data_IF_876511069949
#
_entry.id   IF_876511069949
#
_cell.length_a   1.000
_cell.length_b   1.000
_cell.length_c   1.000
_cell.angle_alpha   90.00
_cell.angle_beta   90.00
_cell.angle_gamma   90.00
#
_symmetry.space_group_name_H-M   'P 1'
#
loop_
_entity.id
_entity.type
_entity.pdbx_description
1 polymer ?
#
# COMPACT_ATOMS: atom_id res chain seq x y z
N UNK A 1 18.19 1.44 -70.03
CA UNK A 1 18.39 0.69 -68.84
C UNK A 1 18.53 1.75 -67.68
N UNK A 2 17.66 1.99 -66.85
CA UNK A 2 18.07 2.63 -65.56
C UNK A 2 17.68 1.89 -64.53
N UNK A 3 18.63 1.56 -63.76
CA UNK A 3 18.88 1.04 -62.73
C UNK A 3 17.47 1.31 -61.28
N UNK A 4 16.39 0.58 -60.95
CA UNK A 4 15.92 0.17 -60.18
C UNK A 4 16.69 -0.41 -58.19
N UNK A 5 17.13 1.10 -57.91
CA UNK A 5 17.68 1.05 -56.66
C UNK A 5 16.18 0.36 -55.71
N UNK A 6 16.51 -0.90 -54.88
CA UNK A 6 15.35 -1.18 -53.87
C UNK A 6 15.48 0.11 -52.67
N UNK A 7 13.87 0.32 -51.88
CA UNK A 7 13.81 1.13 -51.18
C UNK A 7 14.51 0.25 -49.77
N UNK A 8 15.91 1.15 -49.35
CA UNK A 8 15.92 0.16 -47.56
C UNK A 8 14.60 0.23 -46.60
N UNK A 9 14.37 -0.63 -45.80
CA UNK A 9 13.47 -1.06 -44.94
C UNK A 9 13.63 0.31 -43.83
N UNK A 10 12.70 1.35 -43.29
CA UNK A 10 12.81 2.37 -42.78
C UNK A 10 12.49 1.72 -41.25
N UNK A 11 13.75 1.86 -40.34
CA UNK A 11 14.30 1.25 -39.11
C UNK A 11 12.84 2.21 -38.07
N UNK A 12 12.57 1.04 -37.43
CA UNK A 12 11.39 1.32 -36.64
C UNK A 12 11.19 2.41 -35.26
N UNK A 13 10.44 3.25 -34.74
CA UNK A 13 10.69 4.44 -34.13
C UNK A 13 11.05 3.70 -32.91
N UNK A 14 12.00 4.67 -32.33
CA UNK A 14 12.52 4.33 -30.94
C UNK A 14 11.48 4.12 -29.84
N UNK A 15 11.24 3.03 -29.27
CA UNK A 15 10.61 3.44 -28.32
C UNK A 15 10.39 4.45 -27.42
N UNK A 16 9.15 5.24 -27.34
CA UNK A 16 9.53 6.54 -26.32
C UNK A 16 9.16 6.17 -24.90
N UNK A 17 10.59 5.72 -23.84
CA UNK A 17 10.71 6.04 -22.69
C UNK A 17 9.65 7.41 -22.55
N UNK A 18 8.31 7.19 -21.97
CA UNK A 18 7.58 8.02 -21.78
C UNK A 18 8.37 8.73 -20.33
N UNK A 19 9.04 10.02 -20.67
CA UNK A 19 9.33 11.04 -19.86
C UNK A 19 8.52 11.25 -18.36
N UNK A 20 8.34 10.87 -17.25
CA UNK A 20 7.67 10.94 -16.47
C UNK A 20 6.80 12.82 -16.62
N UNK A 21 5.71 13.09 -16.45
CA UNK A 21 5.67 14.41 -16.61
C UNK A 21 6.27 15.30 -15.16
N UNK A 22 6.68 16.25 -15.95
CA UNK A 22 7.60 17.23 -14.61
C UNK A 22 6.43 17.61 -13.82
N UNK A 23 5.23 17.50 -14.60
CA UNK A 23 3.92 18.28 -13.83
C UNK A 23 3.54 17.07 -12.55
N UNK A 24 4.15 15.70 -12.66
CA UNK A 24 3.50 14.94 -11.49
C UNK A 24 4.97 14.54 -10.27
N UNK A 25 6.10 14.95 -11.14
CA UNK A 25 7.31 15.06 -10.06
C UNK A 25 6.77 16.25 -9.15
N UNK A 26 6.36 17.35 -10.01
CA UNK A 26 5.98 18.80 -8.77
C UNK A 26 5.21 18.46 -7.84
N UNK A 27 4.02 17.66 -8.58
CA UNK A 27 2.71 17.20 -7.87
C UNK A 27 3.29 16.83 -6.16
N UNK A 28 4.37 15.54 -6.73
CA UNK A 28 4.66 14.05 -5.85
C UNK A 28 5.51 15.23 -4.69
N UNK A 29 6.45 15.62 -5.42
CA UNK A 29 7.14 16.96 -4.13
C UNK A 29 6.54 17.87 -3.40
N UNK A 30 5.66 18.63 -4.24
CA UNK A 30 4.83 18.81 -3.18
C UNK A 30 3.85 18.34 -1.95
N UNK A 31 3.63 17.36 -1.79
CA UNK A 31 2.83 16.08 -1.20
C UNK A 31 3.77 15.69 -0.24
N UNK A 32 5.30 15.60 -1.03
CA UNK A 32 6.11 14.98 0.53
C UNK A 32 6.30 16.24 0.90
N UNK A 33 6.55 17.40 0.52
CA UNK A 33 7.25 18.72 1.48
C UNK A 33 5.98 19.22 2.51
N UNK A 34 4.63 19.37 2.09
CA UNK A 34 3.65 19.80 2.66
C UNK A 34 3.59 18.25 3.56
N UNK A 35 3.62 17.39 3.19
CA UNK A 35 3.14 16.15 4.32
C UNK A 35 4.36 16.14 5.68
N UNK A 36 5.49 16.31 5.20
CA UNK A 36 6.58 16.00 6.13
C UNK A 36 6.76 17.37 6.72
N UNK A 37 6.62 18.50 5.98
CA UNK A 37 6.33 19.53 7.10
C UNK A 37 5.30 19.83 8.29
N UNK A 38 3.66 19.30 7.96
CA UNK A 38 3.01 18.97 8.35
C UNK A 38 3.24 18.29 9.93
N UNK A 39 3.89 16.99 9.43
CA UNK A 39 3.99 15.78 10.65
C UNK A 39 5.45 15.90 11.25
N UNK A 40 6.44 17.12 11.17
CA UNK A 40 7.21 18.03 11.42
C UNK A 40 6.49 18.98 13.16
N UNK A 41 5.64 19.26 12.27
CA UNK A 41 5.30 20.52 12.78
C UNK A 41 4.17 19.62 14.23
N UNK A 42 3.26 18.29 14.06
CA UNK A 42 2.23 18.00 14.47
C UNK A 42 3.11 17.01 15.63
N UNK A 43 4.28 16.47 14.79
CA UNK A 43 4.50 15.54 15.78
C UNK A 43 5.55 16.45 17.35
N UNK A 44 5.08 17.16 17.56
CA UNK A 44 5.30 18.44 18.67
C UNK A 44 5.19 17.39 20.30
N UNK A 45 4.10 16.87 20.33
CA UNK A 45 3.53 16.84 21.87
C UNK A 45 2.41 15.92 21.60
N UNK A 46 2.25 14.40 21.72
CA UNK A 46 1.60 13.98 22.14
C UNK A 46 0.44 13.65 21.03
N UNK A 47 0.65 12.72 20.15
CA UNK A 47 -0.58 11.81 19.39
C UNK A 47 -0.46 10.29 18.96
N UNK A 48 -1.23 8.93 19.48
CA UNK A 48 -0.34 7.69 18.69
C UNK A 48 0.04 7.01 19.80
N UNK A 49 0.00 5.85 18.98
CA UNK A 49 0.87 4.58 19.96
C UNK A 49 1.79 4.48 19.04
N UNK A 50 2.98 5.61 19.01
CA UNK A 50 4.05 5.59 18.47
C UNK A 50 5.74 5.16 19.37
N UNK A 51 5.47 5.47 20.45
CA UNK A 51 6.38 5.56 21.20
C UNK A 51 6.11 3.82 21.77
N UNK A 52 4.66 2.87 22.08
CA UNK A 52 4.60 1.52 21.93
C UNK A 52 5.63 1.00 20.59
N UNK A 53 5.04 1.45 19.40
CA UNK A 53 6.06 0.46 17.87
C UNK A 53 7.15 0.97 18.90
N UNK A 54 8.24 2.16 18.91
CA UNK A 54 9.12 2.21 19.27
C UNK A 54 9.61 1.38 20.24
N UNK A 55 8.86 1.29 21.70
CA UNK A 55 9.39 0.34 22.75
C UNK A 55 9.22 -1.29 22.45
N UNK A 56 8.10 -1.47 20.95
CA UNK A 56 8.06 -2.88 21.19
C UNK A 56 9.17 -3.29 19.82
N UNK A 57 9.53 -2.60 19.29
CA UNK A 57 10.90 -2.28 18.27
C UNK A 57 12.42 -2.74 18.23
N UNK A 58 11.99 -1.82 20.06
CA UNK A 58 13.69 -1.67 20.64
C UNK A 58 13.33 -3.34 21.14
N UNK A 59 12.51 -4.00 21.93
CA UNK A 59 12.19 -4.95 22.87
C UNK A 59 12.56 -6.38 21.04
N UNK A 60 12.15 -6.12 20.41
CA UNK A 60 12.47 -7.25 19.09
C UNK A 60 13.81 -6.90 18.48
N UNK A 61 14.59 -6.07 18.62
CA UNK A 61 15.96 -5.94 18.53
C UNK A 61 16.66 -6.21 19.22
N UNK A 62 16.95 -5.85 20.52
CA UNK A 62 16.98 -6.78 21.68
C UNK A 62 17.43 -7.96 22.66
N UNK A 63 15.67 -8.96 22.21
CA UNK A 63 15.65 -9.67 22.49
C UNK A 63 14.87 -10.84 21.51
N UNK A 64 14.64 -10.73 20.27
CA UNK A 64 14.51 -11.29 19.15
C UNK A 64 12.47 -11.59 19.32
N UNK A 65 12.12 -12.66 19.02
CA UNK A 65 10.76 -12.61 18.96
C UNK A 65 10.05 -12.66 20.27
N UNK A 66 9.44 -12.48 20.32
CA UNK A 66 8.77 -12.74 21.75
C UNK A 66 7.13 -12.72 21.63
N UNK A 67 6.80 -13.84 22.04
CA UNK A 67 5.32 -14.46 22.07
C UNK A 67 4.54 -13.85 23.14
N UNK A 68 4.93 -13.36 24.55
CA UNK A 68 4.12 -12.91 25.58
C UNK A 68 4.55 -11.50 25.99
N UNK A 69 3.58 -10.42 26.04
CA UNK A 69 3.66 -9.24 26.35
C UNK A 69 4.16 -9.24 27.86
N UNK A 70 5.64 -8.33 27.45
CA UNK A 70 6.45 -7.82 28.48
C UNK A 70 5.98 -6.10 29.19
N UNK A 71 4.78 -5.86 29.14
CA UNK A 71 4.47 -4.75 29.07
C UNK A 71 3.23 -4.35 29.97
N UNK A 72 3.68 -4.20 31.62
CA UNK A 72 2.96 -4.06 32.59
C UNK A 72 1.10 -3.83 32.46
N UNK A 73 1.23 -2.65 31.80
CA UNK A 73 -0.18 -1.95 31.30
C UNK A 73 -1.10 -2.23 30.65
N UNK A 74 -0.79 -3.21 29.65
CA UNK A 74 -1.36 -3.64 28.35
C UNK A 74 -2.11 -4.93 28.57
N UNK A 75 -0.74 -6.00 28.18
CA UNK A 75 -1.15 -7.19 28.97
C UNK A 75 -0.30 -8.51 28.99
N UNK A 76 0.33 -7.81 30.74
CA UNK A 76 1.71 -8.35 30.91
C UNK A 76 1.05 -10.07 31.28
N UNK A 77 2.36 -11.18 30.26
CA UNK A 77 2.00 -12.33 30.75
C UNK A 77 1.02 -13.17 29.66
N UNK A 78 0.27 -12.21 28.87
CA UNK A 78 -0.77 -12.87 27.84
C UNK A 78 0.31 -13.11 26.70
N UNK A 79 -0.70 -14.07 25.45
CA UNK A 79 0.24 -13.89 24.15
C UNK A 79 0.14 -12.84 24.14
N UNK A 80 1.10 -12.43 23.45
CA UNK A 80 1.03 -11.48 22.56
C UNK A 80 0.88 -11.95 21.15
N UNK A 81 0.25 -11.82 20.25
CA UNK A 81 0.16 -12.00 18.70
C UNK A 81 0.92 -10.69 17.82
N UNK A 82 1.96 -10.63 17.95
CA UNK A 82 2.78 -9.22 16.97
C UNK A 82 2.39 -9.19 15.59
N UNK A 83 1.32 -8.97 15.39
CA UNK A 83 1.06 -9.05 13.86
C UNK A 83 1.64 -7.76 13.29
N UNK A 84 2.20 -6.90 14.12
CA UNK A 84 3.07 -5.40 12.92
C UNK A 84 3.99 -5.23 13.33
N UNK A 85 5.37 -6.41 13.85
CA UNK A 85 6.39 -6.54 14.24
C UNK A 85 7.48 -5.92 13.42
N UNK A 86 7.18 -5.85 11.75
CA UNK A 86 7.95 -5.26 11.07
C UNK A 86 7.73 -3.77 10.76
N UNK A 87 6.81 -3.02 11.30
CA UNK A 87 5.80 -1.76 11.51
C UNK A 87 7.34 -0.97 12.32
N UNK A 88 7.23 -1.88 13.66
CA UNK A 88 7.41 -1.67 14.76
C UNK A 88 9.04 -1.58 14.85
N UNK A 89 9.87 -2.52 14.19
CA UNK A 89 11.31 -2.43 13.51
C UNK A 89 11.36 -1.59 12.93
N UNK A 90 10.55 -1.10 12.14
CA UNK A 90 11.31 0.37 10.96
C UNK A 90 11.22 1.48 11.82
N UNK A 91 10.00 1.46 12.53
CA UNK A 91 9.99 2.90 13.62
C UNK A 91 11.22 2.56 14.30
N UNK A 92 11.47 1.56 15.12
CA UNK A 92 12.85 1.75 16.07
C UNK A 92 13.60 1.53 15.16
N UNK A 93 14.65 1.21 13.96
CA UNK A 93 15.34 1.60 13.24
C UNK A 93 15.59 3.14 12.95
N UNK A 94 14.50 3.71 12.12
CA UNK A 94 14.36 5.21 11.92
C UNK A 94 14.65 6.29 12.65
N UNK A 95 13.93 5.60 13.82
CA UNK A 95 14.28 6.21 14.91
C UNK A 95 15.72 6.56 15.41
N UNK A 96 16.06 5.24 15.91
CA UNK A 96 17.96 5.19 16.35
C UNK A 96 18.79 5.88 15.16
N UNK A 97 18.28 6.15 14.09
CA UNK A 97 19.15 6.51 13.15
C UNK A 97 18.60 7.71 12.86
N UNK A 98 17.82 8.45 13.21
CA UNK A 98 17.46 9.99 12.64
C UNK A 98 16.56 10.86 13.63
N UNK A 99 16.32 9.57 15.06
CA UNK A 99 15.52 10.65 15.73
C UNK A 99 14.32 10.40 15.67
N UNK A 100 13.33 11.24 16.52
CA UNK A 100 11.73 11.38 16.09
C UNK A 100 11.62 12.47 14.75
N UNK A 101 12.16 13.44 14.00
CA UNK A 101 12.72 13.93 12.59
C UNK A 101 12.88 12.50 11.59
N UNK A 102 13.48 11.94 11.89
CA UNK A 102 14.03 10.65 10.63
C UNK A 102 12.56 9.84 10.58
N UNK A 103 11.77 9.14 11.91
CA UNK A 103 10.54 8.73 11.67
C UNK A 103 9.65 9.83 10.59
N UNK A 104 9.29 10.79 11.48
CA UNK A 104 8.33 11.62 10.37
C UNK A 104 8.71 11.80 8.66
N UNK A 105 9.90 11.94 8.60
CA UNK A 105 10.55 12.29 6.81
C UNK A 105 9.87 10.87 6.37
N UNK A 106 10.45 9.54 7.06
CA UNK A 106 10.27 8.26 6.36
C UNK A 106 8.94 7.69 6.32
N UNK A 107 7.90 8.13 7.00
CA UNK A 107 6.71 7.97 7.41
C UNK A 107 5.71 8.62 6.41
N UNK A 108 6.00 10.22 6.11
CA UNK A 108 6.15 11.12 5.34
C UNK A 108 5.92 10.10 3.60
N UNK A 109 7.21 9.87 3.96
CA UNK A 109 7.51 9.23 2.32
C UNK A 109 6.72 8.04 2.07
N UNK A 110 6.46 6.82 3.20
CA UNK A 110 5.50 5.97 2.78
C UNK A 110 4.00 6.26 2.46
N UNK A 111 3.42 7.61 3.05
CA UNK A 111 1.98 7.96 2.81
C UNK A 111 2.23 8.53 0.99
N UNK A 112 3.16 9.26 0.76
CA UNK A 112 3.01 10.17 -0.62
C UNK A 112 3.66 8.79 -1.33
N UNK A 113 4.26 7.93 -1.08
CA UNK A 113 4.50 6.77 -1.99
C UNK A 113 3.40 5.99 -2.69
N UNK A 114 2.53 6.17 -1.21
CA UNK A 114 1.45 4.88 -2.04
C UNK A 114 0.29 6.33 -2.64
N UNK A 115 0.31 7.01 -2.17
CA UNK A 115 -0.21 7.57 -3.09
C UNK A 115 -0.19 8.47 -4.67
N UNK A 116 0.96 9.04 -4.65
CA UNK A 116 2.11 9.33 -5.77
C UNK A 116 1.23 8.30 -7.50
N UNK A 117 1.53 7.07 -7.29
CA UNK A 117 1.08 6.00 -8.31
C UNK A 117 -0.41 6.41 -8.58
N UNK A 118 -1.17 6.34 -7.61
CA UNK A 118 -2.51 6.45 -7.70
C UNK A 118 -2.95 7.98 -8.57
N UNK A 119 -2.19 8.80 -7.60
CA UNK A 119 -1.93 10.50 -8.58
C UNK A 119 -1.83 10.71 -10.14
N UNK A 120 -1.27 9.60 -10.11
CA UNK A 120 -0.51 9.87 -11.63
C UNK A 120 -1.71 8.75 -12.48
N UNK A 121 -1.96 7.58 -12.29
CA UNK A 121 -2.94 6.82 -13.09
C UNK A 121 -4.52 7.72 -12.91
N UNK A 122 -4.40 9.01 -12.35
CA UNK A 122 -5.59 9.62 -12.20
C UNK A 122 -5.75 11.17 -13.18
N UNK A 123 -4.17 11.32 -13.40
CA UNK A 123 -3.65 12.57 -14.14
C UNK A 123 -4.83 12.86 -15.27
N UNK A 124 -5.00 11.82 -16.19
CA UNK A 124 -6.09 12.13 -17.11
C UNK A 124 -7.51 11.94 -17.07
N UNK A 125 -8.10 11.76 -15.72
CA UNK A 125 -9.24 11.65 -15.93
C UNK A 125 -10.33 12.76 -15.79
N UNK A 126 -11.33 12.86 -15.87
CA UNK A 126 -12.23 14.22 -15.33
C UNK A 126 -11.57 14.61 -14.06
N UNK A 127 -11.74 16.24 -14.26
CA UNK A 127 -11.22 17.00 -12.82
C UNK A 127 -12.19 16.94 -11.84
N UNK A 128 -13.33 16.59 -11.94
CA UNK A 128 -14.08 16.32 -10.83
C UNK A 128 -14.01 14.88 -10.10
N UNK A 129 -13.54 13.88 -10.96
CA UNK A 129 -13.46 12.77 -9.96
C UNK A 129 -11.95 12.67 -9.82
N UNK A 130 -11.26 13.06 -10.00
CA UNK A 130 -9.73 13.01 -9.43
C UNK A 130 -9.56 14.26 -8.57
N UNK A 131 -10.59 15.09 -8.39
CA UNK A 131 -10.76 16.11 -6.92
C UNK A 131 -11.60 15.32 -6.07
N UNK A 132 -12.17 14.73 -6.27
CA UNK A 132 -13.18 13.39 -5.35
C UNK A 132 -12.06 12.83 -4.39
N UNK A 133 -11.44 12.27 -5.45
CA UNK A 133 -10.60 11.43 -5.10
C UNK A 133 -9.32 11.50 -4.44
N UNK A 134 -9.11 12.69 -4.11
CA UNK A 134 -8.16 13.73 -3.50
C UNK A 134 -8.55 13.81 -2.18
N UNK A 135 -9.72 14.76 -2.80
CA UNK A 135 -10.37 14.88 -1.11
C UNK A 135 -10.58 13.68 0.00
N UNK A 136 -10.87 12.89 -0.59
CA UNK A 136 -11.37 11.45 -0.05
C UNK A 136 -9.60 10.88 0.76
N UNK A 137 -8.94 11.33 -0.47
CA UNK A 137 -7.57 10.60 -0.16
C UNK A 137 -6.59 11.76 0.98
N UNK A 138 -7.18 13.18 0.95
CA UNK A 138 -6.55 13.73 2.12
C UNK A 138 -7.66 13.59 3.39
N UNK A 139 -8.33 13.16 3.11
CA UNK A 139 -9.21 12.97 4.65
C UNK A 139 -9.02 11.99 4.86
N UNK A 140 -8.95 11.13 4.34
CA UNK A 140 -7.58 9.37 4.96
C UNK A 140 -6.83 9.99 5.46
N UNK A 141 -5.68 10.67 4.67
CA UNK A 141 -3.94 11.22 4.96
C UNK A 141 -4.32 11.47 6.62
N UNK A 142 -5.76 12.44 6.62
CA UNK A 142 -5.61 12.94 7.95
C UNK A 142 -5.70 11.95 9.26
N UNK A 143 -6.31 11.11 9.06
CA UNK A 143 -6.73 10.28 10.27
C UNK A 143 -5.25 9.35 10.49
N UNK A 144 -4.12 9.31 9.64
CA UNK A 144 -2.92 8.81 9.69
C UNK A 144 -2.00 9.57 9.56
N UNK A 145 -2.12 11.12 9.58
CA UNK A 145 -1.01 11.86 10.17
C UNK A 145 -0.30 11.54 11.29
N UNK A 146 -0.63 11.27 12.26
CA UNK A 146 0.12 10.71 13.21
C UNK A 146 1.13 9.39 13.20
N UNK A 147 2.50 9.46 13.51
CA UNK A 147 3.19 8.36 13.26
C UNK A 147 2.70 7.37 13.47
N UNK A 148 2.03 6.03 12.79
CA UNK A 148 1.68 4.85 13.29
C UNK A 148 1.53 3.92 12.23
N UNK A 149 1.57 2.56 12.71
CA UNK A 149 1.15 1.23 11.59
C UNK A 149 -0.03 1.50 10.49
N UNK A 150 -1.01 2.09 11.13
CA UNK A 150 -2.08 2.22 9.96
C UNK A 150 -1.76 2.99 8.61
N UNK A 151 -0.39 3.30 8.72
CA UNK A 151 -0.21 4.44 7.01
C UNK A 151 0.55 3.46 5.97
N UNK A 152 1.07 2.34 7.14
CA UNK A 152 1.68 1.26 5.88
C UNK A 152 0.39 1.07 5.09
N UNK A 153 -0.40 0.49 6.00
CA UNK A 153 -2.00 -0.15 5.38
C UNK A 153 -2.59 1.06 4.44
N UNK A 154 -2.61 2.55 4.66
CA UNK A 154 -2.93 2.88 3.55
C UNK A 154 -1.90 3.11 2.61
N UNK A 155 -0.69 2.99 2.43
CA UNK A 155 0.32 2.93 1.58
C UNK A 155 0.16 2.01 0.58
N UNK A 156 -0.51 0.48 1.58
CA UNK A 156 -0.60 -0.95 0.74
C UNK A 156 -1.88 -0.97 0.11
N UNK A 157 -2.54 -0.40 0.63
CA UNK A 157 -4.43 -0.39 -0.02
C UNK A 157 -4.16 0.24 -1.31
N UNK A 158 -4.13 1.87 -1.24
CA UNK A 158 -3.08 2.44 -2.55
C UNK A 158 -2.66 1.92 -3.63
N UNK A 159 -1.09 1.02 -2.91
CA UNK A 159 -0.55 0.30 -4.49
C UNK A 159 -1.78 -0.89 -4.81
N UNK A 160 -2.48 -1.68 -3.43
CA UNK A 160 -3.52 -2.84 -4.76
C UNK A 160 -4.55 -1.70 -5.63
N UNK A 161 -5.10 -0.54 -5.20
CA UNK A 161 -5.85 -0.01 -6.40
C UNK A 161 -4.82 0.25 -7.49
N UNK A 162 -3.90 0.84 -7.29
CA UNK A 162 -2.99 0.91 -8.67
C UNK A 162 -2.29 -0.10 -9.12
N UNK A 163 -2.36 -0.96 -8.79
CA UNK A 163 -2.21 -2.69 -9.58
C UNK A 163 -3.29 -2.87 -9.99
N UNK A 164 -4.76 -3.02 -9.41
CA UNK A 164 -5.39 -2.91 -9.91
C UNK A 164 -6.01 -2.48 -11.14
N UNK A 165 -6.07 -0.73 -11.32
CA UNK A 165 -5.83 0.16 -12.12
C UNK A 165 -4.96 -0.18 -14.04
N UNK A 166 -3.49 -0.84 -12.96
CA UNK A 166 -2.60 -0.93 -14.13
C UNK A 166 -3.67 -2.21 -14.66
N UNK A 167 -3.55 -3.41 -14.04
CA UNK A 167 -3.90 -4.66 -14.47
C UNK A 167 -4.60 -4.66 -15.64
N UNK A 168 -5.67 -2.87 -15.93
CA UNK A 168 -6.39 -3.09 -16.80
C UNK A 168 -6.16 -2.81 -18.13
N UNK A 169 -4.69 -2.68 -18.32
CA UNK A 169 -3.75 -2.39 -19.60
C UNK A 169 -2.90 -3.55 -19.29
N UNK A 170 -2.64 -4.05 -18.35
CA UNK A 170 -1.57 -5.02 -18.42
C UNK A 170 -1.48 -6.35 -16.85
N UNK A 171 -2.46 -7.63 -17.61
CA UNK A 171 -2.76 -8.44 -16.40
C UNK A 171 -1.33 -9.39 -15.55
N UNK A 172 0.14 -8.91 -16.41
CA UNK A 172 0.93 -8.98 -14.98
C UNK A 172 1.36 -8.45 -14.04
N UNK A 173 0.49 -7.49 -13.82
CA UNK A 173 0.52 -6.23 -12.75
C UNK A 173 -0.43 -7.44 -11.39
N UNK A 174 -1.39 -8.03 -11.49
CA UNK A 174 -2.02 -8.82 -10.39
C UNK A 174 -0.58 -9.74 -9.83
N UNK A 175 0.48 -9.96 -10.53
CA UNK A 175 1.22 -11.16 -9.44
C UNK A 175 1.94 -9.82 -8.48
N UNK A 176 2.64 -8.53 -8.35
CA UNK A 176 2.43 -7.82 -7.60
C UNK A 176 1.67 -8.39 -6.59
N UNK A 177 0.33 -8.52 -6.33
CA UNK A 177 -0.73 -8.21 -5.58
C UNK A 177 -0.40 -9.33 -4.12
N UNK A 178 -0.68 -10.11 -4.62
CA UNK A 178 0.14 -10.92 -3.39
C UNK A 178 1.48 -10.80 -2.19
N UNK A 179 1.95 -10.36 -3.26
CA UNK A 179 3.81 -9.92 -2.77
C UNK A 179 3.28 -8.82 -1.71
N UNK A 180 2.31 -7.74 -2.07
CA UNK A 180 2.03 -6.76 -1.09
C UNK A 180 1.35 -7.39 0.21
N UNK A 181 0.20 -7.56 -0.35
CA UNK A 181 -0.57 -9.01 0.89
C UNK A 181 0.65 -9.85 2.00
N UNK A 182 1.70 -10.32 1.27
CA UNK A 182 2.83 -10.71 2.11
C UNK A 182 3.31 -9.59 3.29
N UNK A 183 3.85 -8.51 2.51
CA UNK A 183 4.63 -7.54 3.03
C UNK A 183 3.36 -6.90 3.93
N UNK A 184 2.31 -6.57 3.50
CA UNK A 184 1.16 -5.93 4.15
C UNK A 184 0.62 -7.03 5.47
N UNK A 185 0.79 -8.06 6.18
CA UNK A 185 -0.04 -9.34 6.45
C UNK A 185 1.59 -8.53 8.16
N UNK A 186 3.19 -8.17 8.03
CA UNK A 186 3.72 -7.81 8.87
C UNK A 186 3.98 -6.61 8.91
N UNK A 187 3.08 -5.81 8.33
CA UNK A 187 3.32 -4.24 8.59
C UNK A 187 2.02 -3.91 9.34
N UNK A 188 0.89 -4.53 9.49
CA UNK A 188 -0.42 -3.79 10.35
C UNK A 188 -1.39 -4.77 9.53
N UNK A 189 -2.66 -5.09 10.49
CA UNK A 189 -3.62 -6.01 10.27
C UNK A 189 -4.98 -5.19 9.98
N UNK A 190 -4.04 -4.33 8.75
CA UNK A 190 -5.63 -4.09 8.30
C UNK A 190 -6.34 -4.08 6.78
N UNK A 191 -4.86 -5.67 6.55
CA UNK A 191 -4.85 -6.31 5.08
C UNK A 191 -6.63 -6.54 4.48
N UNK A 192 -7.47 -6.72 5.13
CA UNK A 192 -9.03 -7.58 5.15
C UNK A 192 -9.38 -6.07 4.34
N UNK A 193 -9.45 -5.17 4.56
CA UNK A 193 -9.79 -4.12 3.68
C UNK A 193 -8.97 -3.92 2.00
N UNK A 194 -8.14 -4.62 1.68
CA UNK A 194 -7.57 -4.54 0.91
C UNK A 194 -8.27 -5.84 -0.30
N UNK A 195 -8.35 -7.14 0.71
CA UNK A 195 -9.07 -8.38 -0.01
C UNK A 195 -10.16 -8.16 0.02
N UNK A 196 -11.16 -7.21 0.52
CA UNK A 196 -12.62 -6.83 0.26
C UNK A 196 -12.40 -5.74 -1.18
N UNK A 197 -11.42 -5.16 -1.38
CA UNK A 197 -11.15 -4.13 -2.30
C UNK A 197 -11.05 -5.31 -3.59
N UNK A 198 -10.28 -6.64 -3.36
CA UNK A 198 -9.84 -7.05 -4.30
C UNK A 198 -11.27 -8.26 -4.76
N UNK A 199 -11.61 -8.49 -3.76
CA UNK A 199 -13.27 -9.22 -4.20
C UNK A 199 -14.14 -8.51 -4.97
N UNK A 200 -14.15 -7.43 -4.63
CA UNK A 200 -15.56 -6.21 -5.11
C UNK A 200 -15.33 -6.06 -6.58
N UNK A 201 -13.63 -6.09 -6.64
CA UNK A 201 -13.32 -6.19 -8.06
C UNK A 201 -13.22 -6.82 -9.42
N UNK A 202 -13.33 -8.52 -8.25
CA UNK A 202 -13.74 -9.56 -9.00
C UNK A 202 -15.16 -9.54 -9.05
N UNK A 203 -16.04 -9.07 -8.26
CA UNK A 203 -17.46 -9.30 -8.42
C UNK A 203 -18.13 -8.18 -9.75
N UNK A 204 -17.19 -7.35 -9.80
CA UNK A 204 -17.64 -6.01 -10.89
C UNK A 204 -17.40 -6.67 -11.66
N UNK A 205 -16.06 -7.28 -12.22
CA UNK A 205 -15.94 -8.14 -13.72
C UNK A 205 -16.83 -9.25 -13.71
N UNK A 206 -17.29 -9.94 -12.80
CA UNK A 206 -18.24 -10.57 -12.55
C UNK A 206 -19.56 -10.47 -13.26
N UNK A 207 -20.05 -9.39 -12.88
CA UNK A 207 -21.63 -8.96 -13.10
C UNK A 207 -21.84 -7.97 -14.24
N UNK A 208 -20.71 -7.34 -15.19
CA UNK A 208 -20.68 -7.41 -16.03
C UNK A 208 -21.24 -7.76 -17.41
N UNK A 209 -22.05 -7.41 -18.28
CA UNK A 209 -23.26 -7.53 -19.32
C UNK A 209 -22.07 -8.21 -20.48
N UNK A 210 -22.50 -9.39 -20.90
CA UNK A 210 -21.46 -9.77 -21.78
C UNK A 210 -21.91 -9.28 -23.28
N UNK A 211 -23.30 -8.63 -23.32
CA UNK A 211 -23.78 -7.73 -24.33
C UNK A 211 -23.76 -6.04 -24.49
N UNK A 212 -22.12 -5.97 -25.19
CA UNK A 212 -22.17 -4.29 -25.42
C UNK A 212 -20.36 -3.95 -26.15
N UNK A 213 -21.11 -3.23 -27.11
CA UNK A 213 -19.64 -2.76 -27.65
C UNK A 213 -19.37 -1.57 -27.09
N UNK A 214 -19.09 -1.59 -25.72
CA UNK A 214 -17.91 -0.63 -25.19
C UNK A 214 -16.57 -0.41 -25.92
N UNK A 215 -16.15 0.55 -26.02
CA UNK A 215 -14.04 -0.02 -26.79
C UNK A 215 -13.75 -0.54 -25.24
N UNK A 216 -12.47 -1.65 -26.08
CA UNK A 216 -12.07 -3.03 -25.70
C UNK A 216 -11.26 -2.09 -24.38
N UNK A 217 -11.04 -2.31 -23.45
CA UNK A 217 -10.20 -2.20 -22.40
C UNK A 217 -9.92 -3.07 -21.26
N UNK A 218 -9.54 -4.45 -21.52
CA UNK A 218 -9.65 -5.23 -21.28
C UNK A 218 -8.39 -6.04 -21.16
N UNK A 219 -7.54 -6.61 -20.15
CA UNK A 219 -6.65 -7.75 -20.30
C UNK A 219 -6.71 -8.77 -19.00
N UNK A 220 -7.81 -8.83 -18.33
CA UNK A 220 -7.90 -10.00 -17.09
C UNK A 220 -9.34 -10.48 -16.95
N UNK A 221 -9.87 -11.20 -17.17
CA UNK A 221 -11.22 -12.35 -16.77
C UNK A 221 -10.93 -12.28 -15.43
N UNK A 222 -12.72 -12.64 -15.02
CA UNK A 222 -12.62 -12.76 -13.38
C UNK A 222 -11.74 -13.55 -12.48
N UNK A 223 -11.62 -14.53 -13.93
CA UNK A 223 -10.68 -16.02 -12.96
C UNK A 223 -9.11 -15.70 -12.51
N UNK A 224 -8.22 -14.76 -13.25
CA UNK A 224 -7.36 -14.14 -13.15
C UNK A 224 -7.32 -13.64 -11.41
N UNK A 225 -8.27 -12.54 -11.25
CA UNK A 225 -8.81 -11.75 -10.12
C UNK A 225 -9.43 -12.81 -8.83
N UNK A 226 -10.02 -13.92 -9.51
CA UNK A 226 -10.06 -14.81 -8.26
C UNK A 226 -8.75 -15.57 -7.74
N UNK A 227 -7.80 -16.36 -8.73
CA UNK A 227 -6.86 -16.72 -8.21
C UNK A 227 -6.20 -15.97 -7.87
N UNK A 228 -5.62 -14.69 -8.26
CA UNK A 228 -4.62 -13.54 -7.52
C UNK A 228 -5.42 -13.49 -5.77
N UNK A 229 -6.55 -13.30 -5.54
CA UNK A 229 -7.20 -12.81 -4.37
C UNK A 229 -7.05 -14.78 -3.55
N UNK A 230 -7.07 -15.61 -3.84
CA UNK A 230 -6.44 -16.80 -3.47
C UNK A 230 -5.21 -16.82 -2.91
N UNK A 231 -4.11 -16.63 -3.83
CA UNK A 231 -3.05 -16.88 -3.61
C UNK A 231 -2.64 -14.93 -2.69
N UNK A 232 -3.69 -14.35 -2.41
CA UNK A 232 -3.53 -12.74 -1.54
C UNK A 232 -3.02 -13.59 -0.29
N UNK A 233 -4.42 -14.63 0.07
CA UNK A 233 -5.02 -15.29 1.37
C UNK A 233 -4.08 -15.92 1.67
N UNK A 234 -3.44 -16.61 0.51
CA UNK A 234 -2.18 -17.60 1.51
C UNK A 234 -1.26 -16.78 1.59
N UNK A 235 -0.71 -15.74 1.23
CA UNK A 235 -0.07 -15.03 1.50
C UNK A 235 0.03 -13.86 2.51
N UNK A 236 -0.98 -14.16 3.34
CA UNK A 236 -0.88 -13.53 4.70
C UNK A 236 -0.48 -14.24 5.99
N UNK A 237 -0.02 -15.66 5.05
CA UNK A 237 0.79 -17.11 6.33
C UNK A 237 2.22 -16.49 6.33
N UNK A 238 2.85 -16.12 5.33
CA UNK A 238 4.46 -15.25 5.30
C UNK A 238 4.20 -14.35 6.07
N UNK A 239 4.36 -14.97 7.44
CA UNK A 239 4.58 -14.24 8.62
C UNK A 239 5.34 -14.94 9.75
N UNK A 240 5.64 -14.25 10.83
CA UNK A 240 6.16 -14.98 11.93
C UNK A 240 5.24 -16.08 12.56
N UNK A 241 4.51 -15.52 12.38
CA UNK A 241 2.63 -15.82 13.74
C UNK A 241 2.21 -17.28 12.66
N UNK A 242 2.16 -17.25 11.02
CA UNK A 242 1.63 -18.11 9.95
C UNK A 242 0.37 -18.08 10.21
N UNK A 243 -0.18 -19.17 11.01
CA UNK A 243 -2.07 -19.42 10.86
C UNK A 243 -2.52 -18.79 12.35
N UNK A 244 -1.64 -18.53 13.08
CA UNK A 244 -2.14 -17.58 14.66
C UNK A 244 -2.13 -16.14 13.62
N UNK A 245 -1.92 -15.65 12.68
CA UNK A 245 -2.34 -14.52 12.11
C UNK A 245 -4.14 -14.50 12.29
N UNK A 246 -4.66 -15.39 12.06
CA UNK A 246 -6.42 -15.52 12.06
C UNK A 246 -7.39 -15.52 13.25
N UNK A 247 -6.07 -16.11 14.85
CA UNK A 247 -6.38 -15.59 16.17
C UNK A 247 -6.54 -14.36 16.39
N UNK A 248 -5.24 -13.55 15.80
CA UNK A 248 -5.40 -11.93 16.18
C UNK A 248 -6.74 -11.59 15.30
N UNK A 249 -7.39 -11.88 14.19
CA UNK A 249 -8.48 -11.44 13.69
C UNK A 249 -10.07 -11.90 14.35
N UNK A 250 -9.55 -12.86 15.35
CA UNK A 250 -11.03 -13.52 16.01
C UNK A 250 -11.10 -12.63 17.59
N UNK A 251 -10.01 -12.38 17.94
CA UNK A 251 -9.84 -11.56 19.04
C UNK A 251 -10.67 -10.28 18.97
N UNK A 252 -11.07 -9.18 17.85
CA UNK A 252 -11.76 -8.48 17.06
C UNK A 252 -12.97 -8.63 17.57
N UNK A 253 -13.30 -9.68 17.26
CA UNK A 253 -15.14 -9.96 17.26
C UNK A 253 -15.20 -10.16 18.48
N UNK A 254 -14.53 -10.79 19.76
CA UNK A 254 -15.15 -10.79 20.95
C UNK A 254 -15.36 -9.38 21.51
N UNK A 255 -14.96 -8.74 21.51
CA UNK A 255 -14.94 -6.93 21.41
C UNK A 255 -15.87 -5.96 21.60
N UNK A 256 -16.64 -6.89 20.29
CA UNK A 256 -18.23 -6.33 20.17
C UNK A 256 -19.12 -6.67 19.94
N UNK A 257 -19.22 -7.52 20.80
CA UNK A 257 -20.57 -8.50 21.34
C UNK A 257 -20.96 -8.21 22.58
#
# INVERSE_FOLDING_TARGET
MPLHAPALPVHGAPARLELVSTRALAVVAAQLSVAGAALLYLNRTLAGDVYFLLASGRLLTEEGWVTRSPFPTLAQGHVWHNQQWLAEWLFFQTHALGGMAGVSLAYATVLVGGLAPLAWLCRDRSARATAAAWALSIAALVAVLDPRAAGFSFALFAGVAALLAIARRRSGALFAVPVLFAVWANLHGAFPAGLLLLALAGVGVALRPRRGRLPSVEPYRSLPLVATLGVSVVALLLTPLGVEILDYLRVYDRHIA
#
